data_IF_848724721675
#
_entry.id   IF_848724721675
#
_cell.length_a   1.000
_cell.length_b   1.000
_cell.length_c   1.000
_cell.angle_alpha   90.00
_cell.angle_beta   90.00
_cell.angle_gamma   90.00
#
_symmetry.space_group_name_H-M   'P 1'
#
loop_
_entity.id
_entity.type
_entity.pdbx_description
1 polymer ?
#
# COMPACT_ATOMS: atom_id res chain seq x y z
N UNK A 1 24.83 16.38 7.16
CA UNK A 1 23.40 16.17 6.13
C UNK A 1 22.49 15.32 7.67
N UNK A 2 21.00 16.02 7.74
CA UNK A 2 20.11 15.25 8.74
C UNK A 2 19.74 13.62 7.86
N UNK A 3 19.58 13.40 8.67
CA UNK A 3 19.17 11.58 8.24
C UNK A 3 17.75 11.84 7.80
N UNK A 4 17.33 11.16 6.56
CA UNK A 4 16.14 11.19 6.04
C UNK A 4 15.21 10.53 6.51
N UNK A 5 13.95 10.32 6.56
CA UNK A 5 12.73 9.56 7.54
C UNK A 5 12.34 8.84 6.35
N UNK A 6 11.98 7.67 6.88
CA UNK A 6 10.59 7.32 5.71
C UNK A 6 9.91 6.50 7.27
N UNK A 7 7.93 6.73 6.53
CA UNK A 7 7.40 6.13 8.01
C UNK A 7 6.57 5.09 7.22
N UNK A 8 6.27 3.72 7.77
CA UNK A 8 5.61 3.09 6.98
C UNK A 8 4.62 2.42 7.76
N UNK A 9 3.52 2.64 7.17
CA UNK A 9 2.21 1.93 7.75
C UNK A 9 2.14 0.50 7.27
N UNK A 10 1.45 -0.54 8.09
CA UNK A 10 1.55 -1.92 8.20
C UNK A 10 2.91 -2.57 7.99
N UNK A 11 3.91 -2.11 8.75
CA UNK A 11 5.51 -2.35 8.59
C UNK A 11 5.48 -4.00 9.43
N UNK A 12 4.41 -4.33 10.89
CA UNK A 12 4.79 -5.39 10.96
C UNK A 12 5.00 -6.77 9.65
N UNK A 13 5.13 -6.60 8.34
CA UNK A 13 4.96 -8.33 7.65
C UNK A 13 4.85 -7.65 6.18
N UNK A 14 5.16 -8.55 5.14
CA UNK A 14 5.02 -8.77 3.69
C UNK A 14 5.75 -7.10 3.40
N UNK A 15 5.20 -6.59 2.35
CA UNK A 15 5.67 -5.36 1.62
C UNK A 15 6.39 -4.06 2.43
N UNK A 16 5.35 -3.87 3.42
CA UNK A 16 6.23 -3.02 4.50
C UNK A 16 7.06 -3.72 5.58
N UNK A 17 7.23 -4.42 5.69
CA UNK A 17 8.06 -4.87 6.32
C UNK A 17 9.66 -5.09 5.42
N UNK A 18 9.35 -5.65 4.52
CA UNK A 18 10.57 -5.73 3.06
C UNK A 18 11.25 -4.17 2.93
N UNK A 19 10.01 -2.84 2.60
CA UNK A 19 10.69 -1.65 2.24
C UNK A 19 11.41 -1.00 3.76
N UNK A 20 10.84 -1.61 4.77
CA UNK A 20 11.55 -1.45 6.21
C UNK A 20 13.36 -1.82 6.30
N UNK A 21 13.14 -2.79 5.61
CA UNK A 21 14.75 -3.18 5.50
C UNK A 21 15.48 -2.51 4.70
N UNK A 22 14.74 -2.34 3.72
CA UNK A 22 15.54 -1.77 2.35
C UNK A 22 15.75 -0.53 2.20
N UNK A 23 15.09 0.17 3.25
CA UNK A 23 15.82 1.44 3.86
C UNK A 23 16.41 1.87 4.94
N UNK A 24 16.06 0.80 5.67
CA UNK A 24 17.39 0.70 6.76
C UNK A 24 18.75 0.31 6.04
N UNK A 25 18.83 -0.47 5.45
CA UNK A 25 20.37 -0.59 4.62
C UNK A 25 20.44 0.75 4.08
N UNK A 26 19.73 1.64 3.25
CA UNK A 26 20.41 3.20 2.78
C UNK A 26 20.29 3.64 3.93
N UNK A 27 20.80 3.80 5.35
CA UNK A 27 20.79 4.55 6.36
C UNK A 27 19.60 5.74 6.57
N UNK A 28 18.57 5.00 6.47
CA UNK A 28 17.08 6.20 7.04
C UNK A 28 17.00 5.65 8.12
N UNK A 29 16.16 6.71 8.65
CA UNK A 29 15.68 6.71 10.14
C UNK A 29 13.92 6.21 9.80
N UNK A 30 13.53 5.19 10.44
CA UNK A 30 12.49 4.57 10.18
C UNK A 30 11.10 5.22 11.72
N UNK A 31 10.05 5.43 10.66
CA UNK A 31 8.92 5.14 11.97
C UNK A 31 8.00 3.92 11.31
N UNK A 32 7.79 2.94 12.11
CA UNK A 32 6.36 2.09 11.72
C UNK A 32 5.66 2.14 12.51
N UNK A 33 4.57 1.55 11.72
CA UNK A 33 3.13 1.75 12.31
C UNK A 33 2.61 0.71 11.83
N UNK A 34 1.59 -0.46 12.57
CA UNK A 34 1.29 -1.55 12.75
C UNK A 34 0.31 -1.55 13.80
N UNK A 35 -0.55 -2.84 14.01
CA UNK A 35 -1.64 -3.05 14.97
C UNK A 35 -0.42 -3.89 16.13
N UNK A 36 0.42 -4.84 15.76
CA UNK A 36 1.31 -5.89 16.34
C UNK A 36 2.60 -5.05 16.85
N UNK A 37 3.04 -4.31 17.96
CA UNK A 37 3.47 -4.05 18.50
C UNK A 37 4.72 -4.94 18.92
N UNK A 38 4.80 -5.57 19.15
CA UNK A 38 5.73 -7.01 19.05
C UNK A 38 6.90 -7.65 18.02
N UNK A 39 5.58 -7.83 17.21
CA UNK A 39 6.20 -7.23 15.47
C UNK A 39 7.28 -6.33 15.19
N UNK A 40 6.48 -5.08 15.83
CA UNK A 40 7.04 -3.77 15.03
C UNK A 40 8.92 -3.66 15.85
N UNK A 41 8.54 -4.61 17.03
CA UNK A 41 9.96 -4.40 18.37
C UNK A 41 10.70 -5.48 17.66
N UNK A 42 10.33 -6.43 17.11
CA UNK A 42 11.45 -7.19 16.76
C UNK A 42 12.13 -6.94 15.28
N UNK A 43 10.79 -6.35 14.36
CA UNK A 43 11.89 -5.58 13.36
C UNK A 43 12.54 -4.90 13.47
N UNK A 44 12.48 -3.96 14.65
CA UNK A 44 13.53 -2.36 14.74
C UNK A 44 14.83 -3.39 15.53
N UNK A 45 14.59 -3.92 16.40
CA UNK A 45 15.77 -4.85 16.78
C UNK A 45 16.54 -5.10 15.81
N UNK A 46 16.33 -6.48 14.58
CA UNK A 46 16.57 -6.78 13.73
C UNK A 46 17.40 -5.28 12.95
N UNK A 47 16.72 -4.47 12.42
CA UNK A 47 17.12 -3.43 11.98
C UNK A 47 18.09 -2.91 12.87
N UNK A 48 18.28 -2.52 13.74
CA UNK A 48 18.79 -1.76 14.62
C UNK A 48 20.32 -2.80 14.24
N UNK A 49 20.25 -3.86 14.80
CA UNK A 49 21.37 -4.98 15.00
C UNK A 49 22.19 -4.80 13.43
N UNK A 50 21.57 -5.03 12.95
CA UNK A 50 21.93 -5.11 11.31
C UNK A 50 22.76 -4.08 10.28
N UNK A 51 22.44 -2.47 11.01
CA UNK A 51 22.28 -1.73 10.03
C UNK A 51 22.05 0.05 11.28
N UNK A 52 22.30 -0.50 12.40
CA UNK A 52 22.12 0.81 12.99
C UNK A 52 20.95 1.63 12.91
N UNK A 53 20.09 1.22 12.73
CA UNK A 53 19.15 1.61 12.32
C UNK A 53 17.59 2.45 13.34
N UNK A 54 17.59 3.72 13.22
CA UNK A 54 17.26 4.14 14.36
C UNK A 54 15.54 4.38 13.63
N UNK A 55 14.94 3.52 14.99
CA UNK A 55 13.32 3.07 14.29
C UNK A 55 12.40 3.77 15.62
N UNK A 56 11.43 4.58 15.22
CA UNK A 56 10.45 4.84 16.42
C UNK A 56 9.52 4.10 16.19
N UNK A 57 8.50 3.23 17.21
CA UNK A 57 7.83 2.58 17.19
C UNK A 57 6.38 3.70 17.49
N UNK A 58 5.06 3.17 16.68
CA UNK A 58 3.78 4.00 16.31
C UNK A 58 2.76 2.98 16.50
N UNK A 59 1.95 2.40 17.40
CA UNK A 59 1.52 1.13 17.05
C UNK A 59 -0.25 1.57 16.90
N UNK A 60 -0.77 1.16 16.23
CA UNK A 60 -2.10 1.84 15.79
C UNK A 60 -2.82 0.95 14.65
N UNK A 61 -4.33 0.60 15.33
CA UNK A 61 -4.99 0.25 14.39
C UNK A 61 -6.15 1.00 13.63
N UNK A 62 -5.50 1.02 12.22
CA UNK A 62 -6.12 1.81 11.19
C UNK A 62 -7.40 1.61 10.65
N UNK A 63 -8.23 0.46 11.60
CA UNK A 63 -9.45 0.62 11.66
C UNK A 63 -10.35 1.29 12.84
N UNK A 64 -9.39 1.74 13.71
CA UNK A 64 -9.84 2.55 14.53
C UNK A 64 -10.03 3.77 14.19
N UNK A 65 -10.91 4.77 13.99
CA UNK A 65 -10.91 6.12 13.62
C UNK A 65 -9.78 6.89 14.81
N UNK A 66 -10.26 6.81 16.33
CA UNK A 66 -9.37 7.29 17.19
C UNK A 66 -7.74 7.27 17.12
N UNK A 67 -7.39 6.07 16.64
CA UNK A 67 -6.14 5.59 16.45
C UNK A 67 -5.45 6.31 14.97
N UNK A 68 -6.05 6.22 14.44
CA UNK A 68 -5.85 7.63 12.86
C UNK A 68 -5.18 8.99 13.52
N UNK A 69 -6.30 9.33 14.15
CA UNK A 69 -6.16 10.85 14.82
C UNK A 69 -4.68 10.28 15.92
N UNK A 70 -4.41 10.10 16.66
CA UNK A 70 -3.59 9.79 17.30
C UNK A 70 -2.26 9.42 16.69
N UNK A 71 -2.60 8.97 15.45
CA UNK A 71 -1.28 8.49 14.69
C UNK A 71 -0.94 10.19 13.98
N UNK A 72 -1.75 10.71 13.58
CA UNK A 72 -1.38 12.09 12.82
C UNK A 72 -0.87 12.93 13.76
N UNK A 73 -1.22 12.93 15.21
CA UNK A 73 -0.84 13.96 16.37
C UNK A 73 0.75 13.85 16.39
N UNK A 74 0.38 12.06 16.21
CA UNK A 74 2.07 11.53 17.12
C UNK A 74 3.30 11.87 15.82
N UNK A 75 2.82 12.40 14.35
CA UNK A 75 3.30 12.22 13.16
C UNK A 75 3.58 14.34 13.06
N UNK A 76 3.03 14.92 13.94
CA UNK A 76 2.61 16.20 13.31
C UNK A 76 4.09 16.84 13.42
N UNK A 77 5.19 16.41 14.74
CA UNK A 77 6.49 17.19 14.31
C UNK A 77 7.31 16.72 13.70
N UNK A 78 6.98 15.71 13.34
CA UNK A 78 8.40 14.84 12.73
C UNK A 78 8.27 14.86 11.53
N UNK A 79 9.52 15.60 10.49
CA UNK A 79 10.23 15.42 9.53
C UNK A 79 9.83 14.42 8.83
N UNK A 80 9.21 13.67 7.84
CA UNK A 80 9.04 12.98 6.87
C UNK A 80 9.80 13.31 5.62
N UNK A 81 10.48 12.44 4.98
CA UNK A 81 10.90 12.51 3.64
C UNK A 81 10.30 11.75 2.55
N UNK A 82 10.20 10.42 3.36
CA UNK A 82 8.57 9.28 2.59
C UNK A 82 8.13 8.50 3.16
N UNK A 83 6.64 8.93 2.67
CA UNK A 83 5.49 8.24 3.52
C UNK A 83 5.08 7.31 2.76
N UNK A 84 5.16 6.11 2.99
CA UNK A 84 4.75 4.48 2.62
C UNK A 84 3.32 4.42 3.33
N UNK A 85 2.27 4.62 2.43
CA UNK A 85 0.43 4.34 2.60
C UNK A 85 0.28 2.36 2.41
N UNK A 86 1.25 2.16 3.28
CA UNK A 86 0.89 0.13 2.75
C UNK A 86 -0.11 -0.74 3.56
N UNK A 87 -0.74 0.06 4.43
CA UNK A 87 -1.58 -0.60 5.52
C UNK A 87 -2.48 -1.27 4.79
N UNK A 88 -2.86 -2.39 4.86
CA UNK A 88 -4.24 -3.11 3.81
C UNK A 88 -4.38 -4.67 3.90
N UNK A 89 -5.93 -5.24 3.89
CA UNK A 89 -6.06 -6.22 3.49
C UNK A 89 -7.25 -6.41 2.88
N UNK A 90 -7.52 -7.73 3.00
CA UNK A 90 -8.64 -8.01 1.23
C UNK A 90 -9.73 -8.95 2.26
N UNK A 91 -10.93 -9.42 1.51
CA UNK A 91 -11.93 -9.97 1.77
C UNK A 91 -12.06 -10.85 0.62
N UNK A 92 -12.40 -11.98 0.48
CA UNK A 92 -12.60 -12.95 -0.39
C UNK A 92 -14.26 -14.18 -0.06
N UNK A 93 -15.16 -13.89 -1.04
CA UNK A 93 -16.42 -14.70 -0.62
C UNK A 93 -17.05 -14.24 -1.24
N UNK A 94 -18.61 -14.94 -1.81
CA UNK A 94 -19.49 -14.34 -2.75
C UNK A 94 -20.38 -12.99 -1.84
N UNK A 95 -20.22 -11.85 -2.45
CA UNK A 95 -20.78 -10.47 -1.62
C UNK A 95 -21.99 -10.70 -0.18
N UNK A 96 -22.99 -11.66 -1.11
CA UNK A 96 -24.07 -11.87 -0.19
C UNK A 96 -23.26 -12.92 1.27
N UNK A 97 -22.49 -13.44 1.40
CA UNK A 97 -21.99 -14.26 2.38
C UNK A 97 -20.83 -14.14 2.76
N UNK A 98 -20.13 -13.02 2.53
CA UNK A 98 -19.03 -12.07 3.45
C UNK A 98 -19.33 -11.17 4.54
N UNK A 99 -18.65 -11.89 5.85
CA UNK A 99 -18.84 -11.35 7.22
C UNK A 99 -18.77 -9.87 6.41
N UNK A 100 -19.84 -9.02 6.80
CA UNK A 100 -19.78 -7.49 6.68
C UNK A 100 -19.09 -6.33 7.34
N UNK A 101 -18.60 -7.22 9.22
CA UNK A 101 -17.54 -6.91 9.70
C UNK A 101 -16.05 -6.65 9.25
N UNK A 102 -16.15 -7.57 8.66
CA UNK A 102 -14.53 -7.89 7.86
C UNK A 102 -15.15 -6.82 7.03
N UNK A 103 -15.44 -6.69 5.94
CA UNK A 103 -15.24 -5.96 4.69
C UNK A 103 -15.67 -4.52 5.13
N UNK A 104 -16.15 -4.20 5.90
CA UNK A 104 -16.28 -2.79 6.69
C UNK A 104 -15.55 -2.42 7.35
N UNK A 105 -14.27 -3.19 7.76
CA UNK A 105 -12.75 -3.18 8.87
C UNK A 105 -12.07 -3.12 7.16
N UNK A 106 -12.31 -3.55 6.74
CA UNK A 106 -11.01 -3.36 5.27
C UNK A 106 -11.48 -1.88 4.97
N UNK A 107 -12.34 -1.40 4.63
CA UNK A 107 -12.83 -0.07 4.28
C UNK A 107 -12.35 1.06 5.07
N UNK A 108 -12.36 0.98 6.25
CA UNK A 108 -11.94 1.73 7.32
C UNK A 108 -10.37 1.53 7.03
N UNK A 109 -9.82 0.72 6.81
CA UNK A 109 -8.26 0.53 7.00
C UNK A 109 -8.01 1.22 5.35
N UNK A 110 -8.68 0.53 4.17
CA UNK A 110 -7.76 0.43 3.22
C UNK A 110 -8.49 2.02 2.05
N UNK A 111 -9.49 2.55 2.86
CA UNK A 111 -10.28 3.59 2.17
C UNK A 111 -9.95 4.87 3.18
N UNK A 112 -10.84 4.70 4.11
CA UNK A 112 -11.01 5.87 5.17
C UNK A 112 -9.33 6.11 6.05
N UNK A 113 -8.97 5.23 6.47
CA UNK A 113 -7.31 5.73 7.26
C UNK A 113 -6.14 6.11 6.42
N UNK A 114 -6.67 5.34 4.47
CA UNK A 114 -5.16 5.86 3.90
C UNK A 114 -5.70 6.96 3.33
N UNK A 115 -7.19 7.52 2.78
CA UNK A 115 -7.56 9.24 2.42
C UNK A 115 -6.56 10.02 3.20
N UNK A 116 -7.28 9.35 4.85
CA UNK A 116 -6.78 10.48 5.97
C UNK A 116 -5.30 10.69 6.15
N UNK A 117 -4.19 9.54 6.27
CA UNK A 117 -3.20 9.61 6.38
C UNK A 117 -2.63 10.56 5.03
N UNK A 118 -2.75 10.02 3.74
CA UNK A 118 -2.72 10.80 2.58
C UNK A 118 -2.61 11.96 2.35
N UNK A 119 -3.50 12.55 2.63
CA UNK A 119 -4.15 14.27 2.84
C UNK A 119 -3.52 14.68 4.20
N UNK A 120 -3.53 14.09 5.22
CA UNK A 120 -2.45 14.76 6.51
C UNK A 120 -1.09 14.88 5.96
N UNK A 121 -0.35 13.84 5.33
CA UNK A 121 1.06 13.47 4.81
C UNK A 121 1.21 14.76 3.81
N UNK A 122 0.30 14.43 2.46
CA UNK A 122 0.83 15.58 1.67
C UNK A 122 0.97 17.26 2.53
N UNK A 123 -0.12 17.56 2.79
CA UNK A 123 -0.38 19.16 3.96
C UNK A 123 1.00 19.03 4.35
N UNK A 124 1.21 18.52 4.90
CA UNK A 124 2.62 18.20 5.93
C UNK A 124 3.93 18.36 5.09
N UNK A 125 3.86 17.59 4.07
CA UNK A 125 5.16 17.85 2.84
C UNK A 125 5.16 18.78 2.26
N UNK A 126 3.61 19.47 1.58
CA UNK A 126 3.58 20.72 1.29
C UNK A 126 4.18 21.59 2.00
N UNK A 127 3.96 21.84 3.28
CA UNK A 127 4.46 22.82 4.34
C UNK A 127 5.91 22.48 4.50
N UNK A 128 6.42 21.24 4.06
CA UNK A 128 7.83 21.32 4.02
C UNK A 128 8.65 21.71 3.10
N UNK A 129 7.84 21.65 2.12
CA UNK A 129 9.08 22.17 0.77
C UNK A 129 8.95 21.13 -0.34
N UNK A 130 9.15 19.60 0.56
CA UNK A 130 9.90 18.44 -0.20
C UNK A 130 9.39 17.26 0.31
N UNK A 131 8.74 16.13 -0.41
CA UNK A 131 8.63 14.58 0.06
C UNK A 131 7.64 14.04 -1.14
N UNK A 132 7.63 12.64 -0.79
CA UNK A 132 7.50 11.36 -1.48
C UNK A 132 6.28 10.67 -0.87
N UNK A 133 5.14 10.35 -1.46
CA UNK A 133 4.04 9.39 -0.66
C UNK A 133 3.89 8.12 -1.69
N UNK A 134 3.95 7.08 -1.37
CA UNK A 134 3.56 5.92 -1.98
C UNK A 134 2.29 5.32 -0.96
N UNK A 135 1.26 5.06 -2.34
CA UNK A 135 -0.07 4.59 -1.48
C UNK A 135 -0.22 3.29 -2.56
N UNK A 136 -0.04 2.49 -1.45
CA UNK A 136 -0.13 0.94 -1.81
C UNK A 136 -1.61 0.36 -2.10
N UNK A 137 -1.50 0.32 -3.59
CA UNK A 137 -2.83 -0.06 -3.95
C UNK A 137 -2.78 -1.46 -4.38
N UNK A 138 -2.94 -2.20 -5.37
CA UNK A 138 -2.93 -3.28 -6.54
C UNK A 138 -3.34 -3.58 -7.39
N UNK A 139 -2.58 -4.47 -8.11
CA UNK A 139 -3.44 -4.60 -9.91
C UNK A 139 -5.13 -4.64 -9.67
N UNK A 140 -5.51 -5.20 -9.03
CA UNK A 140 -6.90 -5.22 -8.73
C UNK A 140 -7.95 -3.48 -8.91
N UNK A 141 -7.50 -2.81 -8.32
CA UNK A 141 -7.45 -1.36 -8.54
C UNK A 141 -7.17 -1.08 -9.50
N UNK A 142 -6.50 -1.33 -11.06
CA UNK A 142 -6.58 -1.26 -12.66
C UNK A 142 -7.40 -1.81 -12.85
N UNK A 143 -8.52 -3.05 -12.59
CA UNK A 143 -9.40 -3.74 -13.50
C UNK A 143 -11.21 -3.15 -13.48
N UNK A 144 -12.05 -3.56 -13.97
CA UNK A 144 -12.85 -2.76 -13.90
C UNK A 144 -14.00 -3.67 -12.76
N UNK A 145 -13.39 -4.83 -11.77
CA UNK A 145 -13.95 -5.30 -11.23
C UNK A 145 -13.35 -6.91 -10.54
N UNK A 146 -13.74 -6.99 -9.56
CA UNK A 146 -13.41 -8.22 -9.05
C UNK A 146 -14.44 -9.42 -8.39
N UNK A 147 -15.11 -9.96 -8.73
CA UNK A 147 -16.40 -11.28 -8.33
C UNK A 147 -15.49 -11.93 -7.12
N UNK A 148 -15.99 -11.93 -6.46
CA UNK A 148 -15.64 -12.53 -5.25
C UNK A 148 -14.62 -11.92 -4.53
N UNK A 149 -14.19 -10.75 -4.93
CA UNK A 149 -13.49 -9.62 -4.29
C UNK A 149 -13.94 -8.31 -4.37
N UNK A 150 -15.47 -8.22 -4.97
CA UNK A 150 -15.82 -7.02 -4.86
C UNK A 150 -15.92 -5.32 -3.97
N UNK A 151 -15.57 -5.72 -2.84
CA UNK A 151 -15.21 -4.78 -2.08
C UNK A 151 -13.86 -4.24 -2.20
N UNK A 152 -12.81 -5.22 -2.50
CA UNK A 152 -11.78 -5.20 -2.01
C UNK A 152 -10.85 -4.47 -3.57
N UNK A 153 -11.70 -4.98 -4.25
CA UNK A 153 -11.47 -4.46 -6.05
C UNK A 153 -11.98 -2.99 -5.73
N UNK A 154 -13.11 -2.63 -5.54
CA UNK A 154 -13.38 -1.25 -5.38
C UNK A 154 -12.59 -0.37 -4.24
N UNK A 155 -12.05 -0.54 -3.38
CA UNK A 155 -10.94 0.52 -2.17
C UNK A 155 -9.74 0.04 -3.00
N UNK A 156 -9.59 -0.56 -3.58
CA UNK A 156 -8.39 -0.70 -4.48
C UNK A 156 -8.08 0.40 -5.63
N UNK A 157 -9.33 0.65 -6.50
CA UNK A 157 -9.83 1.29 -7.39
C UNK A 157 -9.71 2.79 -6.77
N UNK A 158 -10.62 2.97 -5.78
CA UNK A 158 -10.20 3.94 -4.95
C UNK A 158 -8.89 4.18 -4.71
N UNK A 159 -7.80 4.22 -4.20
CA UNK A 159 -6.83 4.63 -3.76
C UNK A 159 -5.78 4.78 -5.58
N UNK A 160 -5.92 3.97 -6.43
CA UNK A 160 -5.80 4.35 -7.93
C UNK A 160 -6.54 5.91 -8.34
N UNK A 161 -7.35 5.41 -8.51
CA UNK A 161 -8.26 7.12 -8.61
C UNK A 161 -7.73 8.39 -8.02
N UNK A 162 -7.62 8.31 -6.79
CA UNK A 162 -7.24 9.42 -5.67
C UNK A 162 -6.10 9.98 -6.10
N UNK A 163 -4.88 8.60 -6.25
CA UNK A 163 -3.42 9.33 -6.20
C UNK A 163 -3.42 9.62 -7.80
N UNK A 164 -4.21 9.25 -9.00
CA UNK A 164 -3.71 10.06 -9.98
C UNK A 164 -4.23 11.44 -10.25
N UNK A 165 -5.43 11.53 -9.42
CA UNK A 165 -6.26 13.11 -9.49
C UNK A 165 -4.86 14.01 -8.88
N UNK A 166 -5.02 13.52 -7.64
CA UNK A 166 -3.75 14.39 -6.68
C UNK A 166 -2.44 14.70 -7.32
N UNK A 167 -1.82 13.40 -8.54
CA UNK A 167 -0.48 13.78 -9.16
C UNK A 167 -0.93 14.48 -9.44
N UNK A 168 -1.69 14.86 -10.55
CA UNK A 168 -2.01 16.25 -11.69
C UNK A 168 -2.04 17.55 -11.13
N UNK A 169 -2.76 17.45 -9.87
CA UNK A 169 -3.29 18.63 -9.64
C UNK A 169 -1.62 19.07 -8.68
N UNK A 170 -0.87 18.54 -8.53
CA UNK A 170 0.48 18.68 -7.92
C UNK A 170 1.63 19.28 -9.11
N UNK A 171 0.88 18.81 -10.25
CA UNK A 171 1.81 18.67 -11.56
C UNK A 171 1.68 19.98 -12.05
N UNK A 172 0.34 20.28 -12.04
CA UNK A 172 -0.14 21.74 -12.25
C UNK A 172 0.04 22.94 -11.07
N UNK A 173 0.06 22.65 -10.00
CA UNK A 173 0.53 23.29 -9.13
C UNK A 173 2.50 23.62 -9.15
N UNK A 174 3.63 22.46 -9.88
CA UNK A 174 4.77 22.77 -9.73
C UNK A 174 4.59 22.04 -8.18
N UNK A 175 4.40 21.74 -7.82
CA UNK A 175 4.17 21.21 -6.56
C UNK A 175 5.79 20.19 -6.14
N UNK A 176 6.95 20.79 -5.44
CA UNK A 176 7.72 19.70 -5.05
C UNK A 176 7.26 18.86 -4.69
N UNK A 177 6.22 18.08 -3.84
CA UNK A 177 5.85 16.71 -3.63
C UNK A 177 5.37 15.80 -4.52
N UNK A 178 6.09 14.35 -4.67
CA UNK A 178 5.55 13.73 -5.41
C UNK A 178 4.63 12.41 -4.73
N UNK A 179 3.88 12.26 -6.02
CA UNK A 179 2.76 10.56 -5.32
C UNK A 179 2.87 10.17 -6.27
N UNK A 180 2.66 8.69 -5.86
CA UNK A 180 2.46 7.73 -6.69
C UNK A 180 1.90 6.59 -6.33
N UNK A 181 1.12 5.55 -7.30
CA UNK A 181 0.64 4.22 -6.48
C UNK A 181 1.23 2.89 -6.69
N UNK A 182 1.82 2.24 -6.06
CA UNK A 182 2.10 0.99 -6.23
C UNK A 182 0.81 -0.30 -6.06
N UNK A 183 0.99 -0.91 -7.55
CA UNK A 183 -0.32 -1.82 -7.92
C UNK A 183 0.40 -3.33 -8.26
N UNK A 184 0.72 -4.04 -7.36
CA UNK A 184 1.33 -5.34 -7.14
C UNK A 184 0.17 -6.30 -7.66
N UNK A 185 0.47 -7.44 -8.61
CA UNK A 185 0.01 -8.35 -8.68
C UNK A 185 -0.09 -9.25 -7.21
N UNK A 186 -0.17 -10.20 -7.63
CA UNK A 186 0.13 -11.60 -6.34
C UNK A 186 1.55 -11.33 -5.85
N UNK A 187 1.41 -11.68 -4.45
CA UNK A 187 3.19 -11.07 -3.77
C UNK A 187 3.14 -12.08 -2.45
N UNK A 188 4.04 -12.86 -2.42
CA UNK A 188 4.10 -14.12 -1.69
C UNK A 188 4.10 -13.44 -0.22
N UNK A 189 3.11 -13.21 0.78
CA UNK A 189 2.73 -12.18 1.60
C UNK A 189 1.92 -12.95 2.98
N UNK A 190 2.00 -12.79 4.31
CA UNK A 190 0.85 -13.09 4.90
C UNK A 190 -0.60 -12.23 4.18
N UNK A 191 -0.82 -11.64 3.31
CA UNK A 191 -1.25 -10.40 2.74
C UNK A 191 -3.12 -11.99 2.72
N UNK A 192 -2.27 -13.47 1.93
CA UNK A 192 -3.00 -14.01 1.39
C UNK A 192 -3.67 -14.97 2.22
N UNK A 193 -3.20 -15.13 3.40
CA UNK A 193 -3.59 -15.94 4.93
C UNK A 193 -5.16 -15.19 5.08
N UNK A 194 -4.85 -14.25 5.69
CA UNK A 194 -5.44 -13.14 5.76
C UNK A 194 -6.67 -12.77 4.83
N UNK A 195 -6.82 -12.71 3.45
CA UNK A 195 -7.68 -12.66 2.49
C UNK A 195 -8.61 -14.01 2.38
N UNK A 196 -8.46 -14.98 3.02
CA UNK A 196 -8.43 -16.51 3.00
C UNK A 196 -8.49 -16.67 1.17
N UNK A 197 -7.23 -16.34 0.43
CA UNK A 197 -7.03 -16.77 -0.92
C UNK A 197 -6.05 -17.53 -0.84
N UNK A 198 -6.39 -18.61 -2.10
CA UNK A 198 -4.95 -19.16 -3.22
C UNK A 198 -4.65 -19.13 -4.36
N UNK A 199 -3.67 -17.83 -4.36
CA UNK A 199 -3.67 -17.85 -5.63
C UNK A 199 -3.15 -18.64 -6.61
N UNK A 200 -3.88 -18.72 -8.21
CA UNK A 200 -3.98 -19.41 -9.15
C UNK A 200 -2.26 -19.02 -9.87
N UNK A 201 -1.92 -17.97 -9.48
CA UNK A 201 -0.53 -17.41 -10.16
C UNK A 201 0.59 -17.33 -9.15
N UNK A 202 1.53 -18.05 -9.01
CA UNK A 202 2.68 -17.88 -8.45
C UNK A 202 3.34 -16.31 -8.57
N UNK A 203 2.81 -15.62 -6.77
CA UNK A 203 3.24 -14.48 -6.70
C UNK A 203 4.98 -14.13 -6.50
N UNK A 204 5.06 -12.88 -6.87
CA UNK A 204 6.48 -12.35 -6.75
C UNK A 204 6.72 -12.21 -5.15
N UNK A 205 8.21 -12.58 -5.14
CA UNK A 205 8.56 -12.15 -3.91
C UNK A 205 8.57 -10.25 -3.05
N UNK A 206 8.23 -10.26 -2.01
CA UNK A 206 8.12 -9.08 -1.42
C UNK A 206 9.77 -8.21 -1.94
N UNK A 207 10.76 -8.60 -2.03
CA UNK A 207 11.84 -8.42 -2.51
C UNK A 207 12.10 -7.35 -3.77
N UNK A 208 11.34 -8.19 -4.77
CA UNK A 208 11.73 -7.97 -6.24
C UNK A 208 10.22 -6.73 -6.10
N UNK A 209 8.90 -6.57 -5.57
CA UNK A 209 8.06 -6.05 -5.34
C UNK A 209 8.74 -4.59 -4.75
N UNK A 210 9.72 -4.54 -3.80
CA UNK A 210 9.68 -3.31 -3.50
C UNK A 210 10.96 -3.17 -4.15
N UNK A 211 11.76 -3.59 -4.65
CA UNK A 211 12.91 -3.14 -5.53
C UNK A 211 12.16 -2.55 -7.08
N UNK A 212 11.22 -2.96 -7.44
CA UNK A 212 10.31 -2.29 -8.90
C UNK A 212 9.58 -1.23 -8.09
N UNK A 213 9.25 -1.50 -7.02
CA UNK A 213 8.83 0.01 -6.37
C UNK A 213 9.69 1.29 -6.38
N UNK A 214 10.48 0.62 -5.96
CA UNK A 214 11.58 1.80 -5.89
C UNK A 214 12.22 2.32 -6.98
N UNK A 215 12.60 1.55 -7.94
CA UNK A 215 13.01 1.88 -9.61
C UNK A 215 11.79 2.84 -9.95
N UNK A 216 10.54 2.67 -9.86
CA UNK A 216 9.56 3.28 -10.25
C UNK A 216 9.38 4.36 -9.73
N UNK A 217 9.71 4.57 -8.24
CA UNK A 217 9.69 6.40 -7.66
C UNK A 217 10.46 7.30 -8.03
N UNK A 218 12.22 6.51 -8.56
CA UNK A 218 13.41 6.45 -8.87
C UNK A 218 13.00 7.63 -10.76
N UNK A 219 12.27 7.10 -11.45
CA UNK A 219 11.52 7.52 -12.63
C UNK A 219 10.28 8.13 -12.24
N UNK A 220 10.04 9.06 -11.20
CA UNK A 220 8.79 9.72 -10.92
C UNK A 220 7.42 8.97 -11.60
N UNK A 221 7.53 7.57 -11.84
CA UNK A 221 6.53 7.27 -12.58
C UNK A 221 4.72 6.80 -11.24
N UNK A 222 3.80 8.12 -11.69
CA UNK A 222 2.41 8.10 -10.90
C UNK A 222 1.88 6.57 -10.50
N UNK A 223 2.06 6.00 -11.89
CA UNK A 223 1.24 4.14 -11.47
C UNK A 223 2.49 3.45 -11.50
N UNK A 224 2.90 2.39 -10.11
CA UNK A 224 4.10 1.76 -10.80
C UNK A 224 3.48 -0.08 -10.58
N UNK A 225 3.63 -0.51 -11.44
CA UNK A 225 3.20 -1.97 -11.68
C UNK A 225 4.26 -2.98 -11.63
N UNK A 226 4.63 -3.70 -10.83
CA UNK A 226 5.90 -4.59 -10.29
C UNK A 226 5.29 -6.11 -11.30
N UNK A 227 6.24 -6.36 -11.92
CA UNK A 227 6.51 -7.21 -13.01
C UNK A 227 6.32 -7.40 -13.86
N UNK A 228 6.38 -7.50 -15.25
CA UNK A 228 6.39 -7.29 -16.80
C UNK A 228 4.95 -7.83 -17.18
N UNK A 229 4.90 -9.45 -16.97
CA UNK A 229 3.45 -10.05 -17.65
C UNK A 229 2.67 -8.73 -16.37
N UNK A 230 2.53 -8.37 -15.36
CA UNK A 230 1.40 -7.98 -14.86
C UNK A 230 1.21 -6.15 -15.80
N UNK A 231 2.01 -5.72 -16.00
CA UNK A 231 2.20 -3.95 -16.85
C UNK A 231 1.47 -4.31 -18.30
N UNK A 232 1.57 -5.82 -18.79
CA UNK A 232 1.17 -6.30 -19.71
C UNK A 232 -0.25 -6.50 -19.28
N UNK A 233 -0.13 -7.20 -18.98
CA UNK A 233 -2.13 -7.50 -18.45
C UNK A 233 -2.83 -7.02 -17.81
N UNK A 234 -2.04 -5.79 -17.28
CA UNK A 234 -3.03 -4.68 -16.72
C UNK A 234 -3.16 -3.34 -17.78
N UNK A 235 -2.35 -3.70 -18.96
CA UNK A 235 -2.46 -2.59 -20.04
C UNK A 235 -3.45 -2.84 -21.23
N UNK A 236 -3.23 -4.67 -21.52
CA UNK A 236 -4.01 -5.32 -22.58
C UNK A 236 -5.62 -5.57 -21.70
N UNK A 237 -5.81 -5.77 -21.13
CA UNK A 237 -7.48 -5.67 -20.85
C UNK A 237 -8.00 -4.12 -20.93
N UNK A 238 -7.43 -3.17 -20.94
CA UNK A 238 -8.16 -2.04 -21.69
C UNK A 238 -8.80 -2.24 -22.65
N UNK A 239 -8.16 -3.09 -23.62
CA UNK A 239 -8.78 -3.14 -24.80
C UNK A 239 -9.75 -4.45 -24.55
N UNK A 240 -10.29 -5.10 -24.34
CA UNK A 240 -11.11 -5.90 -23.88
C UNK A 240 -12.21 -5.68 -23.46
N UNK A 241 -13.65 -5.24 -24.30
CA UNK A 241 -14.85 -5.09 -23.59
C UNK A 241 -15.40 -5.22 -22.37
N UNK A 242 -15.62 -4.33 -20.78
CA UNK A 242 -16.15 -5.16 -19.73
C UNK A 242 -16.96 -6.18 -19.47
N UNK A 243 -17.84 -6.61 -20.49
CA UNK A 243 -18.72 -7.58 -20.35
C UNK A 243 -18.04 -9.07 -20.64
N UNK A 244 -16.94 -9.02 -21.63
CA UNK A 244 -16.28 -9.56 -22.06
C UNK A 244 -14.87 -10.48 -21.09
N UNK A 245 -14.62 -9.22 -20.38
CA UNK A 245 -13.44 -9.84 -18.96
C UNK A 245 -14.03 -9.96 -18.23
N UNK A 246 -15.23 -9.48 -17.47
CA UNK A 246 -15.64 -10.02 -15.94
C UNK A 246 -16.19 -11.47 -15.57
N UNK A 247 -16.35 -12.47 -16.95
CA UNK A 247 -16.43 -13.91 -16.44
C UNK A 247 -14.99 -14.53 -16.54
N UNK A 248 -14.30 -13.90 -17.23
CA UNK A 248 -12.71 -14.38 -17.26
C UNK A 248 -12.24 -13.97 -15.81
N UNK A 249 -12.43 -12.73 -15.42
CA UNK A 249 -12.00 -12.35 -13.54
C UNK A 249 -12.68 -13.27 -12.71
N UNK A 250 -14.08 -13.75 -12.93
CA UNK A 250 -15.06 -14.43 -12.02
C UNK A 250 -14.23 -16.12 -12.26
N UNK A 251 -14.65 -16.41 -13.00
CA UNK A 251 -13.52 -17.55 -13.18
C UNK A 251 -12.61 -17.75 -12.47
N UNK A 252 -11.19 -16.78 -12.75
CA UNK A 252 -9.83 -16.65 -12.50
C UNK A 252 -10.06 -16.42 -10.66
N UNK A 253 -11.63 -15.53 -9.81
CA UNK A 253 -11.10 -15.46 -8.79
C UNK A 253 -11.80 -16.78 -7.80
N UNK A 254 -13.12 -17.06 -8.61
CA UNK A 254 -13.43 -18.84 -8.21
C UNK A 254 -12.08 -19.94 -7.57
N UNK A 255 -11.25 -19.41 -9.01
CA UNK A 255 -10.14 -20.84 -8.36
C UNK A 255 -9.09 -20.01 -6.93
N UNK A 256 -9.28 -18.96 -6.06
CA UNK A 256 -8.60 -18.56 -5.26
C UNK A 256 -9.34 -18.77 -3.89
N UNK A 257 -10.87 -19.66 -3.95
CA UNK A 257 -11.93 -19.64 -2.69
C UNK A 257 -11.64 -21.37 -2.67
N UNK A 258 -10.65 -22.25 -3.11
CA UNK A 258 -10.30 -23.58 -2.59
C UNK A 258 -11.77 -24.68 -3.98
#
# INVERSE_FOLDING_TARGET
MSTKTVCITGASSGIGREFARRYARLGFRLILTARRRDRLETLAAELRAKHGTLCRIVPADLAQDAQVTALCEALADERIDLFLNNAGFGACGAFSETDAGKELSMLRVNVLAMHRLFKFTLRKMEAQGFGTILNVASSAGLLPGGPYMAGYYASKAYVVSLTRGVAEELREQHSPVYVCALCPGPVDTEFNDRADVVFALKGITPALCVEEAMRGMLRRKTIIVPSTLMRLATTAQKLVPTPLLMPILAHQQKKKLG
#
